data_IF_562727914344
#
_entry.id   IF_562727914344
#
_cell.length_a   1.000
_cell.length_b   1.000
_cell.length_c   1.000
_cell.angle_alpha   90.00
_cell.angle_beta   90.00
_cell.angle_gamma   90.00
#
_symmetry.space_group_name_H-M   'P 1'
#
loop_
_entity.id
_entity.type
_entity.pdbx_description
1 polymer ?
#
# COMPACT_ATOMS: atom_id res chain seq x y z
N UNK A 1 24.33 22.64 14.86
CA UNK A 1 22.91 23.02 14.31
C UNK A 1 21.96 22.79 15.84
N UNK A 2 21.48 24.29 15.91
CA UNK A 2 20.45 24.36 17.12
C UNK A 2 19.06 23.47 16.74
N UNK A 3 18.37 22.57 17.00
CA UNK A 3 16.95 22.69 16.63
C UNK A 3 16.34 23.69 17.59
N UNK A 4 15.68 24.59 16.67
CA UNK A 4 14.65 25.84 17.33
C UNK A 4 13.52 25.06 17.84
N UNK A 5 13.59 25.01 18.83
CA UNK A 5 11.70 25.20 19.16
C UNK A 5 10.32 25.18 18.30
N UNK A 6 10.36 24.66 17.63
CA UNK A 6 8.71 24.68 16.60
C UNK A 6 7.47 25.35 17.93
N UNK A 7 7.21 26.32 17.19
CA UNK A 7 5.94 27.48 18.33
C UNK A 7 4.77 25.79 18.56
N UNK A 8 4.05 26.34 19.41
CA UNK A 8 3.47 25.32 19.96
C UNK A 8 2.30 24.93 18.88
N UNK A 9 1.73 26.17 18.30
CA UNK A 9 0.81 25.69 16.75
C UNK A 9 1.74 24.88 15.30
N UNK A 10 2.81 24.96 15.30
CA UNK A 10 3.51 24.15 14.60
C UNK A 10 3.95 22.39 14.79
N UNK A 11 4.18 22.17 16.07
CA UNK A 11 3.62 21.00 17.31
C UNK A 11 2.23 20.31 17.02
N UNK A 12 1.46 21.11 17.19
CA UNK A 12 0.22 20.82 17.26
C UNK A 12 -0.26 20.17 15.36
N UNK A 13 0.19 21.12 14.39
CA UNK A 13 -0.52 21.04 13.08
C UNK A 13 1.02 19.84 12.65
N UNK A 14 1.76 19.36 13.01
CA UNK A 14 2.70 18.26 13.12
C UNK A 14 1.99 16.88 13.47
N UNK A 15 1.61 17.15 14.62
CA UNK A 15 0.92 16.26 15.54
C UNK A 15 -0.57 15.60 14.47
N UNK A 16 -1.04 16.65 14.24
CA UNK A 16 -2.50 16.22 13.40
C UNK A 16 -2.08 15.97 11.96
N UNK A 17 -1.38 16.50 11.20
CA UNK A 17 -0.37 15.50 10.07
C UNK A 17 0.02 14.47 10.03
N UNK A 18 0.66 14.37 10.90
CA UNK A 18 1.09 12.71 11.20
C UNK A 18 0.03 11.72 11.57
N UNK A 19 -0.79 12.12 12.56
CA UNK A 19 -1.99 11.07 12.61
C UNK A 19 -3.12 11.40 11.62
N UNK A 20 -3.07 12.16 10.26
CA UNK A 20 -4.02 12.50 9.84
C UNK A 20 -3.15 11.25 8.70
N UNK A 21 -2.32 10.91 8.64
CA UNK A 21 -1.85 9.43 7.41
C UNK A 21 -2.70 8.31 7.78
N UNK A 22 -3.07 8.25 8.67
CA UNK A 22 -4.47 7.14 8.87
C UNK A 22 -5.50 6.98 8.04
N UNK A 23 -6.09 8.13 7.29
CA UNK A 23 -6.34 8.37 6.24
C UNK A 23 -6.10 7.58 4.78
N UNK A 24 -6.73 7.35 3.43
CA UNK A 24 -5.96 6.94 2.13
C UNK A 24 -5.52 8.37 1.71
N UNK A 25 -4.43 7.96 1.26
CA UNK A 25 -3.45 8.75 0.40
C UNK A 25 -4.39 10.09 0.10
N UNK A 26 -5.66 10.08 -1.09
CA UNK A 26 -6.16 10.51 -1.74
C UNK A 26 -6.81 11.65 -1.08
N UNK A 27 -7.51 10.94 0.12
CA UNK A 27 -8.40 11.61 0.70
C UNK A 27 -7.69 12.68 1.43
N UNK A 28 -6.84 12.55 1.74
CA UNK A 28 -5.51 13.55 2.30
C UNK A 28 -5.09 14.37 1.41
N UNK A 29 -5.05 14.29 -0.15
CA UNK A 29 -4.94 14.85 -0.85
C UNK A 29 -6.06 16.14 -0.97
N UNK A 30 -7.15 15.43 -0.93
CA UNK A 30 -8.22 16.51 -1.43
C UNK A 30 -9.09 17.33 0.11
N UNK A 31 -8.55 16.11 1.39
CA UNK A 31 -9.58 16.96 2.65
C UNK A 31 -8.46 17.42 3.53
N UNK A 32 -6.92 16.96 2.94
CA UNK A 32 -6.33 17.17 4.30
C UNK A 32 -5.95 18.50 5.18
N UNK A 33 -6.09 19.28 4.29
CA UNK A 33 -5.77 20.80 5.02
C UNK A 33 -7.22 21.43 5.60
N UNK A 34 -8.43 20.97 5.01
CA UNK A 34 -9.86 21.24 5.73
C UNK A 34 -9.59 20.30 6.71
N UNK A 35 -9.36 19.25 7.03
CA UNK A 35 -9.69 18.42 8.41
C UNK A 35 -8.19 18.58 9.48
N UNK A 36 -6.94 19.84 8.91
CA UNK A 36 -6.45 20.74 9.70
C UNK A 36 -6.89 21.41 10.53
N UNK A 37 -7.57 22.34 9.43
CA UNK A 37 -8.22 23.51 9.93
C UNK A 37 -9.60 23.65 10.71
N UNK A 38 -10.08 22.66 10.48
CA UNK A 38 -11.31 21.62 11.96
C UNK A 38 -10.88 21.45 12.90
N UNK A 39 -9.67 20.57 12.97
CA UNK A 39 -8.94 20.14 14.08
C UNK A 39 -8.23 21.27 14.77
N UNK A 40 -7.99 22.60 14.21
CA UNK A 40 -7.39 23.73 14.87
C UNK A 40 -8.53 24.16 15.51
N UNK A 41 -9.66 24.70 14.65
CA UNK A 41 -10.69 25.35 15.65
C UNK A 41 -11.60 24.81 16.57
N UNK A 42 -11.47 23.58 16.28
CA UNK A 42 -12.09 22.31 17.93
C UNK A 42 -10.91 22.85 18.66
N UNK A 43 -9.44 22.74 18.62
CA UNK A 43 -8.70 22.54 19.60
C UNK A 43 -8.95 24.25 20.31
N UNK A 44 -8.85 25.13 19.15
CA UNK A 44 -9.33 26.86 20.16
C UNK A 44 -10.49 27.14 20.77
N UNK A 45 -12.07 26.29 19.96
CA UNK A 45 -13.05 26.16 21.09
C UNK A 45 -12.99 25.52 22.17
N UNK A 46 -12.38 24.41 22.31
CA UNK A 46 -11.78 23.48 23.49
C UNK A 46 -11.11 24.19 24.73
N UNK A 47 -9.87 25.29 24.21
CA UNK A 47 -9.76 26.65 24.88
C UNK A 47 -10.14 27.50 25.47
N UNK A 48 -10.87 28.20 25.04
CA UNK A 48 -11.87 28.73 25.02
C UNK A 48 -12.73 28.35 26.38
N UNK A 49 -13.23 27.13 26.08
CA UNK A 49 -14.62 26.69 26.48
C UNK A 49 -13.88 26.42 28.45
N UNK A 50 -12.92 25.61 28.40
CA UNK A 50 -12.08 25.37 29.36
C UNK A 50 -11.58 26.21 30.10
N UNK A 51 -11.08 27.36 29.66
CA UNK A 51 -10.23 28.42 30.40
C UNK A 51 -8.93 27.94 29.96
N UNK A 52 -8.65 26.46 29.47
CA UNK A 52 -7.29 26.25 29.32
C UNK A 52 -6.07 26.66 28.18
N UNK A 53 -4.95 27.09 28.06
CA UNK A 53 -4.29 26.69 27.08
C UNK A 53 -4.65 25.85 25.94
N UNK A 54 -4.48 26.23 24.92
CA UNK A 54 -4.94 25.18 23.22
C UNK A 54 -3.49 24.08 23.29
N UNK A 55 -3.72 22.89 23.26
CA UNK A 55 -2.86 22.07 23.33
C UNK A 55 -1.85 21.80 22.33
N UNK A 56 -1.05 21.75 22.61
CA UNK A 56 0.40 22.04 22.22
C UNK A 56 0.19 20.42 20.94
N UNK A 57 -0.61 19.60 21.26
CA UNK A 57 -0.55 18.15 20.46
C UNK A 57 -2.42 17.61 20.51
N UNK A 58 -2.46 16.69 19.08
CA UNK A 58 -3.44 16.14 19.29
C UNK A 58 -3.73 15.24 20.52
N UNK A 59 -4.95 15.49 21.47
CA UNK A 59 -5.25 14.72 22.23
C UNK A 59 -5.39 13.27 22.20
N UNK A 60 -5.09 12.34 23.30
CA UNK A 60 -5.97 10.90 23.06
C UNK A 60 -6.84 10.26 22.52
N UNK A 61 -7.69 10.95 23.22
CA UNK A 61 -9.32 10.91 22.49
C UNK A 61 -9.51 11.09 20.96
N UNK A 62 -9.24 12.24 20.68
CA UNK A 62 -8.88 12.50 19.03
C UNK A 62 -8.18 12.46 18.17
N UNK A 63 -6.61 11.58 18.82
CA UNK A 63 -6.09 10.75 18.12
C UNK A 63 -7.12 8.95 17.74
N UNK A 64 -7.20 8.74 18.79
CA UNK A 64 -7.89 7.53 19.00
C UNK A 64 -9.30 7.16 17.55
N UNK A 65 -9.95 8.82 17.75
CA UNK A 65 -11.47 9.10 17.08
C UNK A 65 -10.86 8.71 15.33
N UNK A 66 -9.92 9.83 15.20
CA UNK A 66 -9.31 9.81 14.04
C UNK A 66 -8.74 8.66 13.44
N UNK A 67 -7.86 7.52 14.10
CA UNK A 67 -7.52 6.45 14.12
C UNK A 67 -8.89 5.59 13.42
N UNK A 68 -10.06 5.74 14.33
CA UNK A 68 -10.84 5.07 13.80
C UNK A 68 -11.88 5.10 13.07
N UNK A 69 -11.60 6.26 12.33
CA UNK A 69 -12.14 7.14 11.19
C UNK A 69 -11.82 6.65 10.01
N UNK A 70 -10.18 7.02 9.94
CA UNK A 70 -9.11 6.37 9.24
C UNK A 70 -8.90 5.08 8.38
N UNK A 71 -9.23 4.14 9.42
CA UNK A 71 -9.04 3.33 9.35
C UNK A 71 -10.28 2.17 9.18
N UNK A 72 -11.97 2.82 9.46
CA UNK A 72 -12.91 2.69 9.11
C UNK A 72 -13.31 2.87 7.51
N UNK A 73 -12.76 4.05 7.15
CA UNK A 73 -12.57 4.28 5.77
C UNK A 73 -11.82 3.89 4.76
N UNK A 74 -10.49 3.02 5.08
CA UNK A 74 -9.91 2.02 4.65
C UNK A 74 -10.37 0.66 4.56
N UNK A 75 -11.06 0.50 5.34
CA UNK A 75 -12.08 -1.44 5.55
C UNK A 75 -12.84 -1.23 4.58
N UNK A 76 -13.92 -0.23 4.86
CA UNK A 76 -14.82 0.02 3.77
C UNK A 76 -14.49 -0.17 2.38
N UNK A 77 -13.62 0.15 1.59
CA UNK A 77 -12.80 0.84 0.49
C UNK A 77 -11.71 -0.61 -0.01
N UNK A 78 -11.73 -1.59 1.38
CA UNK A 78 -10.81 -2.80 1.11
C UNK A 78 -11.71 -3.78 0.09
N UNK A 79 -10.82 -4.82 -0.92
CA UNK A 79 -11.76 -5.70 -1.46
C UNK A 79 -11.69 -7.37 -0.39
N UNK A 80 -12.27 -7.80 -0.46
CA UNK A 80 -12.75 -9.34 -0.13
C UNK A 80 -11.11 -9.88 -0.08
N UNK A 81 -10.58 -10.71 0.72
CA UNK A 81 -9.16 -11.25 1.15
C UNK A 81 -9.00 -11.58 -0.25
N UNK A 82 -9.90 -13.00 -0.22
CA UNK A 82 -9.93 -13.77 -2.21
C UNK A 82 -9.66 -12.81 -2.87
N UNK A 83 -9.80 -11.83 -3.04
CA UNK A 83 -9.66 -10.57 -4.29
C UNK A 83 -8.46 -10.19 -4.13
N UNK A 84 -8.22 -9.68 -3.04
CA UNK A 84 -6.97 -9.22 -2.88
C UNK A 84 -5.57 -10.22 -3.10
N UNK A 85 -5.70 -11.85 -2.38
CA UNK A 85 -4.96 -12.67 -3.32
C UNK A 85 -5.20 -12.40 -4.81
N UNK A 86 -5.85 -12.44 -5.19
CA UNK A 86 -5.70 -12.68 -7.05
C UNK A 86 -5.33 -11.78 -7.71
N UNK A 87 -6.07 -10.05 -6.90
CA UNK A 87 -4.74 -8.78 -7.21
C UNK A 87 -3.36 -9.45 -6.92
N UNK A 88 -2.63 -10.05 -5.71
CA UNK A 88 -1.33 -10.32 -5.91
C UNK A 88 -0.37 -11.39 -6.45
N UNK A 89 -1.36 -12.07 -7.29
CA UNK A 89 -1.55 -12.93 -8.23
C UNK A 89 -1.54 -12.31 -9.74
N UNK A 90 -1.26 -10.80 -9.46
CA UNK A 90 -1.40 -9.94 -10.70
C UNK A 90 -2.79 -10.49 -11.88
N UNK A 91 -4.07 -10.73 -11.15
CA UNK A 91 -5.03 -10.88 -11.40
C UNK A 91 -5.93 -9.34 -11.36
N UNK A 92 -6.64 -9.05 -12.68
CA UNK A 92 -7.58 -7.68 -12.49
C UNK A 92 -8.54 -7.56 -11.17
N UNK A 93 -8.59 -6.56 -10.84
CA UNK A 93 -9.99 -6.04 -9.58
C UNK A 93 -10.96 -5.68 -10.59
N UNK A 94 -11.88 -5.40 -10.08
CA UNK A 94 -13.31 -5.27 -10.88
C UNK A 94 -13.02 -3.57 -10.54
N UNK A 95 -13.40 -2.60 -11.13
CA UNK A 95 -13.25 -1.35 -11.45
C UNK A 95 -13.59 -0.40 -9.95
N UNK A 96 -14.72 -0.92 -8.87
CA UNK A 96 -15.10 -0.19 -8.11
C UNK A 96 -13.69 -0.42 -7.02
N UNK A 97 -12.81 -1.45 -6.71
CA UNK A 97 -11.95 -1.18 -5.73
C UNK A 97 -10.78 -0.74 -7.07
N UNK A 98 -10.99 -0.12 -7.65
CA UNK A 98 -9.23 1.04 -8.83
C UNK A 98 -8.73 1.80 -7.65
N UNK A 99 -9.33 2.66 -7.25
CA UNK A 99 -8.85 3.27 -6.26
C UNK A 99 -8.05 3.28 -4.63
N UNK A 100 -8.36 1.62 -4.62
CA UNK A 100 -8.07 0.84 -3.55
C UNK A 100 -6.39 0.68 -3.96
N UNK A 101 -6.28 -0.11 -5.21
CA UNK A 101 -5.44 -0.61 -6.19
C UNK A 101 -4.16 0.75 -6.44
N UNK A 102 -4.37 1.64 -6.59
CA UNK A 102 -3.77 2.85 -6.85
C UNK A 102 -3.25 3.67 -5.49
N UNK A 103 -4.05 3.36 -4.46
CA UNK A 103 -3.46 3.85 -3.26
C UNK A 103 -2.83 2.58 -2.27
N UNK A 104 -3.20 1.47 -2.93
CA UNK A 104 -2.33 0.46 -2.82
C UNK A 104 -0.43 0.69 -3.34
N UNK A 105 -0.46 0.88 -4.43
CA UNK A 105 0.80 0.89 -5.30
C UNK A 105 1.51 2.54 -4.91
N UNK A 106 0.46 3.22 -4.67
CA UNK A 106 1.56 4.67 -4.38
C UNK A 106 1.80 4.46 -2.78
N UNK A 107 1.50 3.16 -2.10
CA UNK A 107 1.88 2.99 -0.43
C UNK A 107 3.48 3.01 -0.36
N UNK A 108 4.05 3.57 0.42
CA UNK A 108 5.45 3.66 1.12
C UNK A 108 6.06 2.12 0.85
N UNK A 109 5.30 1.04 1.32
CA UNK A 109 5.70 0.01 2.07
C UNK A 109 5.10 -1.02 0.93
N UNK A 110 4.70 -0.38 -0.36
CA UNK A 110 4.39 -1.33 -1.71
C UNK A 110 5.27 -2.44 -2.10
N UNK A 111 6.44 -2.25 -2.27
CA UNK A 111 7.28 -2.96 -2.65
C UNK A 111 8.08 -3.88 -1.49
N UNK A 112 8.13 -3.44 -0.41
CA UNK A 112 8.10 -4.29 1.08
C UNK A 112 7.53 -5.23 0.69
N UNK A 113 5.62 -5.25 0.47
CA UNK A 113 4.67 -6.17 0.49
C UNK A 113 4.60 -6.94 -0.57
N UNK A 114 5.04 -6.44 -1.55
CA UNK A 114 5.39 -6.93 -2.79
C UNK A 114 6.51 -8.46 -3.03
N UNK A 115 7.83 -7.89 -2.27
CA UNK A 115 8.84 -8.57 -2.35
C UNK A 115 8.60 -9.52 -1.37
N UNK A 116 8.25 -9.33 -0.44
CA UNK A 116 7.34 -10.39 0.83
C UNK A 116 6.20 -11.33 0.64
N UNK A 117 5.68 -10.64 -0.25
CA UNK A 117 4.34 -12.22 -1.67
C UNK A 117 4.98 -12.91 -2.30
N UNK A 118 6.14 -12.53 -2.92
CA UNK A 118 7.38 -13.49 -3.72
C UNK A 118 8.12 -13.81 -3.01
N UNK A 119 8.65 -13.93 -1.51
CA UNK A 119 9.03 -15.27 -0.40
C UNK A 119 8.07 -16.03 -0.47
N UNK A 120 6.79 -15.36 0.19
CA UNK A 120 5.66 -16.30 0.64
C UNK A 120 5.73 -17.49 -0.50
N UNK A 121 5.25 -17.05 -1.86
CA UNK A 121 5.12 -18.34 -2.79
C UNK A 121 6.28 -18.87 -3.20
N UNK A 122 7.47 -18.12 -3.43
CA UNK A 122 8.37 -19.12 -3.62
C UNK A 122 8.97 -19.97 -2.31
N UNK A 123 9.30 -19.52 -0.64
CA UNK A 123 9.43 -20.66 0.42
C UNK A 123 7.83 -21.52 0.20
N UNK A 124 6.96 -21.07 0.43
CA UNK A 124 5.14 -22.07 0.57
C UNK A 124 5.66 -23.00 -0.87
N UNK A 125 5.81 -22.78 -1.93
CA UNK A 125 5.93 -23.70 -3.06
C UNK A 125 7.23 -24.96 -2.50
N UNK A 126 7.97 -24.21 -2.48
CA UNK A 126 9.42 -25.09 -1.62
C UNK A 126 9.21 -26.29 -0.74
N UNK A 127 8.35 -25.67 0.37
CA UNK A 127 7.69 -26.47 1.72
C UNK A 127 7.00 -27.61 0.77
N UNK A 128 6.03 -26.94 0.30
CA UNK A 128 5.16 -27.73 -0.27
C UNK A 128 5.10 -28.82 -0.86
N UNK A 129 6.27 -28.69 -2.04
CA UNK A 129 7.11 -29.56 -2.94
C UNK A 129 7.59 -30.41 -2.34
N UNK A 130 8.44 -30.04 -0.96
CA UNK A 130 9.11 -30.94 -0.40
C UNK A 130 8.54 -31.96 0.37
N UNK A 131 7.03 -31.27 0.85
CA UNK A 131 6.07 -32.33 1.52
C UNK A 131 5.39 -33.48 0.37
N UNK A 132 5.21 -32.78 -0.54
CA UNK A 132 4.74 -33.97 -1.34
C UNK A 132 6.07 -34.89 -1.65
N UNK A 133 6.79 -34.97 -1.76
CA UNK A 133 8.20 -35.62 -2.32
C UNK A 133 8.37 -36.38 -0.76
N UNK A 134 8.51 -35.89 0.21
CA UNK A 134 8.09 -37.06 1.40
C UNK A 134 7.52 -37.83 1.79
N UNK A 135 6.40 -37.13 1.35
CA UNK A 135 4.80 -38.74 0.99
C UNK A 135 5.32 -39.40 0.14
N UNK A 136 5.78 -39.12 -1.35
CA UNK A 136 5.89 -39.98 -2.51
C UNK A 136 7.50 -40.92 -1.73
N UNK A 137 8.08 -40.90 -0.83
CA UNK A 137 9.14 -41.13 -0.96
C UNK A 137 8.95 -42.09 0.56
N UNK A 138 7.79 -41.52 1.34
CA UNK A 138 7.65 -42.70 2.41
C UNK A 138 8.82 -41.80 3.63
N UNK A 139 9.01 -40.31 3.48
CA UNK A 139 9.83 -40.79 4.33
C UNK A 139 9.16 -39.19 5.21
N UNK A 140 9.52 -38.81 6.69
CA UNK A 140 9.34 -37.46 7.46
C UNK A 140 10.11 -36.44 6.88
N UNK A 141 8.97 -35.42 6.49
CA UNK A 141 9.38 -33.91 6.30
C UNK A 141 10.57 -33.50 6.85
N UNK A 142 10.89 -33.44 7.68
CA UNK A 142 11.61 -33.19 8.92
C UNK A 142 13.40 -33.98 8.16
N UNK A 143 13.01 -35.18 7.80
CA UNK A 143 14.47 -35.92 7.45
C UNK A 143 14.61 -35.45 5.86
N UNK A 144 13.80 -34.27 5.31
CA UNK A 144 13.86 -33.86 3.58
C UNK A 144 14.26 -32.68 3.79
N UNK A 145 13.53 -31.77 5.12
CA UNK A 145 13.95 -30.60 5.06
C UNK A 145 15.57 -30.17 5.78
N UNK A 146 16.43 -29.34 5.13
CA UNK A 146 17.39 -28.75 5.81
C UNK A 146 17.71 -28.34 6.50
N UNK A 147 18.36 -28.49 8.27
CA UNK A 147 18.25 -27.84 9.06
C UNK A 147 18.73 -26.28 8.85
N UNK A 148 19.48 -25.82 7.97
CA UNK A 148 19.47 -24.48 7.84
C UNK A 148 18.35 -23.64 7.99
N UNK A 149 17.08 -24.31 7.40
CA UNK A 149 16.26 -23.66 6.98
C UNK A 149 15.19 -23.45 8.68
N UNK A 150 15.95 -24.07 9.62
CA UNK A 150 15.60 -23.95 11.02
C UNK A 150 16.27 -23.31 12.00
N UNK A 151 17.07 -22.37 11.43
CA UNK A 151 18.19 -21.50 11.97
C UNK A 151 17.39 -19.69 12.10
N UNK A 152 17.63 -19.37 12.59
CA UNK A 152 17.17 -17.82 12.70
C UNK A 152 17.97 -16.70 11.82
N UNK A 153 19.19 -17.36 11.37
CA UNK A 153 20.03 -16.85 10.69
C UNK A 153 19.39 -16.84 9.27
N UNK A 154 19.41 -18.38 8.80
CA UNK A 154 18.70 -18.26 7.34
C UNK A 154 17.41 -17.04 7.19
N UNK A 155 16.35 -17.17 8.00
CA UNK A 155 15.51 -16.01 7.90
C UNK A 155 15.98 -14.77 8.51
N UNK A 156 16.99 -14.08 8.93
CA UNK A 156 17.43 -13.29 9.26
C UNK A 156 18.56 -12.55 7.59
N UNK A 157 19.06 -13.81 6.62
CA UNK A 157 19.80 -13.41 5.58
C UNK A 157 18.48 -13.40 4.59
N UNK A 158 17.33 -13.94 4.74
CA UNK A 158 16.30 -14.14 3.56
C UNK A 158 15.51 -12.43 3.93
N UNK A 159 15.61 -12.39 5.22
CA UNK A 159 15.01 -10.75 5.42
C UNK A 159 15.58 -9.36 4.86
N UNK A 160 16.73 -9.57 4.84
CA UNK A 160 17.78 -8.89 4.29
C UNK A 160 17.93 -8.49 2.76
N UNK A 161 17.99 -10.07 2.38
CA UNK A 161 17.61 -10.00 0.54
C UNK A 161 16.66 -9.46 0.14
N UNK A 162 15.02 -9.73 0.97
CA UNK A 162 13.99 -9.48 0.83
C UNK A 162 14.37 -7.72 1.01
N UNK A 163 14.91 -6.90 2.15
CA UNK A 163 14.89 -5.83 1.62
C UNK A 163 15.69 -5.09 1.10
N UNK A 164 16.41 -5.81 0.71
CA UNK A 164 17.67 -4.73 -0.41
C UNK A 164 16.57 -5.01 -1.43
N UNK A 165 16.15 -6.21 -2.01
CA UNK A 165 15.36 -6.29 -3.45
C UNK A 165 14.44 -5.50 -3.53
N UNK A 166 13.71 -5.06 -2.37
CA UNK A 166 12.09 -4.56 -1.92
C UNK A 166 12.89 -2.61 -2.37
N UNK A 167 14.03 -2.40 -1.88
CA UNK A 167 14.62 -0.71 -1.90
C UNK A 167 15.16 -0.63 -3.10
N UNK A 168 16.16 -1.53 -3.89
CA UNK A 168 16.81 -1.32 -5.31
C UNK A 168 15.01 -1.85 -6.17
N UNK A 169 14.40 -2.75 -6.26
CA UNK A 169 13.20 -2.51 -7.35
C UNK A 169 12.19 -1.76 -7.34
N UNK A 170 12.51 -1.03 -6.24
CA UNK A 170 11.23 0.17 -5.76
C UNK A 170 10.33 0.53 -7.05
N UNK A 171 10.66 1.12 -7.73
CA UNK A 171 10.68 1.93 -8.69
C UNK A 171 10.30 1.24 -9.89
N UNK A 172 11.07 0.18 -10.30
CA UNK A 172 10.35 -0.73 -11.26
C UNK A 172 9.09 -1.43 -11.16
N UNK A 173 9.14 -1.80 -9.69
CA UNK A 173 7.80 -2.46 -9.19
C UNK A 173 6.30 -1.93 -8.87
N UNK A 174 6.80 -0.64 -8.78
CA UNK A 174 6.00 0.27 -8.67
C UNK A 174 5.23 0.82 -9.63
N UNK A 175 6.23 1.26 -10.58
CA UNK A 175 6.05 1.61 -12.04
C UNK A 175 5.05 0.34 -12.94
N UNK A 176 5.64 -0.82 -12.93
CA UNK A 176 5.24 -2.16 -13.75
C UNK A 176 3.84 -1.95 -12.64
N UNK A 177 3.37 -2.13 -12.09
CA UNK A 177 2.19 -2.31 -11.07
C UNK A 177 1.20 -1.60 -11.21
N UNK A 178 1.53 -0.20 -11.60
CA UNK A 178 0.70 1.67 -12.17
C UNK A 178 0.49 0.85 -13.63
N UNK A 179 1.25 0.57 -14.28
CA UNK A 179 0.90 0.09 -15.94
C UNK A 179 0.15 -0.83 -15.68
N UNK A 180 0.06 -1.92 -15.20
CA UNK A 180 -0.60 -3.22 -14.91
C UNK A 180 -2.22 -3.08 -14.52
N UNK A 181 -2.21 -2.47 -13.20
CA UNK A 181 -3.69 -2.14 -13.06
C UNK A 181 -4.30 -0.99 -13.01
N UNK A 182 -3.46 0.21 -13.63
CA UNK A 182 -3.85 1.55 -13.05
C UNK A 182 -4.47 1.85 -14.77
N UNK A 183 -2.92 2.16 -15.49
CA UNK A 183 -3.47 2.73 -16.99
C UNK A 183 -3.63 1.20 -17.77
N UNK A 184 -3.30 0.09 -17.91
CA UNK A 184 -3.87 -0.92 -18.77
C UNK A 184 -5.40 -1.56 -18.09
N UNK A 185 -5.32 -1.55 -17.07
CA UNK A 185 -6.01 -2.15 -16.29
C UNK A 185 -7.84 -1.83 -16.48
N UNK A 186 -8.27 -0.97 -16.57
CA UNK A 186 -9.68 -0.08 -16.65
C UNK A 186 -9.61 0.77 -17.42
N UNK A 187 -8.94 0.96 -18.43
CA UNK A 187 -9.38 1.52 -19.86
C UNK A 187 -10.35 0.67 -20.67
N UNK A 188 -11.32 1.44 -20.63
CA UNK A 188 -12.92 0.50 -21.67
C UNK A 188 -12.10 0.21 -23.18
N UNK A 189 -12.38 -0.91 -23.36
CA UNK A 189 -11.74 -2.21 -24.81
C UNK A 189 -12.03 -0.77 -25.87
N UNK A 190 -12.96 -0.39 -25.87
CA UNK A 190 -12.82 0.85 -27.17
C UNK A 190 -12.20 2.08 -27.28
N UNK A 191 -11.57 2.20 -26.02
CA UNK A 191 -10.07 3.53 -26.71
C UNK A 191 -9.03 2.30 -26.83
N UNK A 192 -9.16 1.06 -26.81
CA UNK A 192 -7.67 0.55 -27.06
C UNK A 192 -7.56 -0.45 -28.24
N UNK A 193 -8.77 -0.07 -29.02
CA UNK A 193 -8.80 -0.60 -30.56
C UNK A 193 -8.31 0.53 -31.33
N UNK A 194 -8.54 1.85 -30.73
CA UNK A 194 -8.54 3.58 -31.56
C UNK A 194 -7.04 3.70 -31.72
N UNK A 195 -6.19 2.73 -30.43
CA UNK A 195 -4.91 3.25 -30.73
C UNK A 195 -3.82 2.42 -31.54
N UNK A 196 -4.61 1.57 -31.94
CA UNK A 196 -3.80 -0.05 -32.69
C UNK A 196 -4.29 0.20 -34.10
N UNK A 197 -5.16 1.21 -34.90
CA UNK A 197 -6.02 1.16 -36.22
C UNK A 197 -4.74 1.88 -36.90
N UNK A 198 -4.43 1.12 -38.05
CA UNK A 198 -3.42 1.60 -39.20
C UNK A 198 -4.37 2.75 -39.71
N UNK A 199 -3.40 4.20 -39.62
CA UNK A 199 -4.46 5.12 -40.28
C UNK A 199 -4.82 3.95 -41.90
N UNK A 200 -6.02 4.94 -42.09
CA UNK A 200 -6.15 4.13 -43.23
C UNK A 200 -5.50 4.96 -44.83
N UNK A 201 -4.51 3.60 -45.48
CA UNK A 201 -4.04 4.25 -46.48
C UNK A 201 -4.92 5.01 -47.20
N UNK A 202 -4.43 5.81 -47.78
CA UNK A 202 -5.54 7.33 -48.91
C UNK A 202 -5.86 6.40 -49.69
N UNK A 203 -6.98 6.59 -50.24
CA UNK A 203 -7.77 6.35 -51.28
C UNK A 203 -6.76 7.28 -52.27
N UNK A 204 -6.13 7.54 -52.97
CA UNK A 204 -5.72 8.23 -53.91
C UNK A 204 -6.26 7.87 -55.32
N UNK A 205 -5.87 8.62 -56.30
CA UNK A 205 -7.81 8.89 -57.32
C UNK A 205 -7.34 8.39 -58.44
N UNK A 206 -8.26 7.43 -58.91
CA UNK A 206 -8.22 6.95 -60.43
C UNK A 206 -8.64 7.83 -61.80
N UNK A 207 -7.68 8.01 -62.21
CA UNK A 207 -7.36 8.65 -63.24
C UNK A 207 -6.77 8.09 -64.34
#
# INVERSE_FOLDING_TARGET
MRRRGLAPEERFERSARFWARAYPRRWREIHGEELLAVQRDVALAAAEATGKPAPDRLPPEEIRSLLRAGWGLRLRERPPLWRWVLYRFGLRLPARYWWWVADDIRGAFYSVRDALWGMVLIYGGMTAGLAVYAVVVGRQVTDVVPPIYATWFFWGVVGAVVMMAATFQREYRTRTAWYRHVVYGNVPEQMRSVAVAPAPRGAGPTS
#
